data_IF_351082786779
#
_entry.id   IF_351082786779
#
_cell.length_a   1.000
_cell.length_b   1.000
_cell.length_c   1.000
_cell.angle_alpha   90.00
_cell.angle_beta   90.00
_cell.angle_gamma   90.00
#
_symmetry.space_group_name_H-M   'P 1'
#
loop_
_entity.id
_entity.type
_entity.pdbx_description
1 polymer ?
#
# COMPACT_ATOMS: atom_id res chain seq x y z
N UNK A 1 9.82 6.86 11.49
CA UNK A 1 9.37 6.13 11.15
C UNK A 1 8.78 5.03 12.42
N UNK A 2 10.06 4.07 12.42
CA UNK A 2 10.45 3.52 12.96
C UNK A 2 9.71 3.03 14.49
N UNK A 3 11.08 3.92 14.88
CA UNK A 3 10.35 4.59 16.24
C UNK A 3 9.41 5.27 16.59
N UNK A 4 8.22 5.65 15.71
CA UNK A 4 7.07 6.33 15.81
C UNK A 4 5.87 4.52 15.84
N UNK A 5 6.48 4.36 15.60
CA UNK A 5 5.56 2.39 14.97
C UNK A 5 5.66 1.84 16.60
N UNK A 6 7.23 1.84 16.80
CA UNK A 6 7.36 1.33 18.60
C UNK A 6 6.20 2.10 19.62
N UNK A 7 6.79 3.17 19.74
CA UNK A 7 5.84 4.19 20.46
C UNK A 7 4.16 4.00 20.62
N UNK A 8 4.00 3.30 18.99
CA UNK A 8 2.37 3.15 19.31
C UNK A 8 1.89 1.77 19.80
N UNK A 9 3.19 0.91 20.14
CA UNK A 9 2.60 -0.36 21.24
C UNK A 9 2.56 -0.08 21.97
N UNK A 10 3.21 1.02 23.23
CA UNK A 10 2.92 1.80 24.12
C UNK A 10 1.92 2.39 24.44
N UNK A 11 1.14 3.30 23.59
CA UNK A 11 0.45 3.86 23.39
C UNK A 11 -1.24 3.63 24.04
N UNK A 12 -1.38 4.28 24.60
CA UNK A 12 -2.86 3.94 24.87
C UNK A 12 -4.08 4.32 23.81
N UNK A 13 -3.38 5.53 22.91
CA UNK A 13 -4.57 5.81 22.05
C UNK A 13 -4.73 4.98 20.75
N UNK A 14 -3.63 3.68 20.84
CA UNK A 14 -3.69 3.05 19.23
C UNK A 14 -4.79 2.18 20.05
N UNK A 15 -5.46 1.52 18.56
CA UNK A 15 -6.40 0.41 19.34
C UNK A 15 -5.72 -0.83 19.12
N UNK A 16 -6.23 -1.94 20.07
CA UNK A 16 -5.42 -3.29 20.20
C UNK A 16 -4.77 -3.93 18.48
N UNK A 17 -6.22 -3.58 17.37
CA UNK A 17 -6.08 -4.14 16.18
C UNK A 17 -4.69 -3.72 15.57
N UNK A 18 -4.39 -2.22 15.79
CA UNK A 18 -2.86 -1.49 15.19
C UNK A 18 -1.98 -2.18 15.68
N UNK A 19 -2.20 -2.28 17.60
CA UNK A 19 -0.85 -2.71 17.79
C UNK A 19 -0.24 -3.59 17.62
N UNK A 20 -1.81 -4.76 17.32
CA UNK A 20 -1.19 -6.74 16.94
C UNK A 20 -0.37 -6.33 15.17
N UNK A 21 -1.18 -5.54 14.83
CA UNK A 21 -0.50 -4.96 13.03
C UNK A 21 0.87 -4.85 13.32
N UNK A 22 1.19 -4.18 14.18
CA UNK A 22 2.89 -3.11 13.98
C UNK A 22 3.28 -4.70 14.97
N UNK A 23 3.09 -5.15 16.53
CA UNK A 23 4.09 -6.37 16.41
C UNK A 23 4.19 -7.15 15.91
N UNK A 24 3.11 -7.99 14.71
CA UNK A 24 3.66 -8.90 13.81
C UNK A 24 4.43 -8.49 12.91
N UNK A 25 4.54 -7.36 12.61
CA UNK A 25 5.79 -6.90 11.59
C UNK A 25 6.85 -6.41 12.43
N UNK A 26 6.77 -6.31 13.40
CA UNK A 26 8.47 -6.33 13.97
C UNK A 26 8.91 -7.49 14.60
N UNK A 27 8.06 -8.35 14.75
CA UNK A 27 8.33 -9.84 15.60
C UNK A 27 9.09 -10.54 14.58
N UNK A 28 8.71 -10.08 12.96
CA UNK A 28 8.68 -11.22 11.81
C UNK A 28 9.60 -10.60 11.07
N UNK A 29 10.07 -9.33 11.59
CA UNK A 29 10.74 -8.43 10.51
C UNK A 29 10.00 -7.74 9.30
N UNK A 30 8.82 -8.32 9.26
CA UNK A 30 8.11 -7.61 8.03
C UNK A 30 7.63 -6.72 7.86
N UNK A 31 7.96 -5.57 8.46
CA UNK A 31 7.19 -4.29 8.00
C UNK A 31 8.09 -4.17 6.29
N UNK A 32 7.40 -3.80 5.52
CA UNK A 32 7.80 -3.68 4.52
C UNK A 32 6.64 -2.94 3.64
N UNK A 33 7.60 -1.45 3.37
CA UNK A 33 6.34 -0.15 3.21
C UNK A 33 6.94 0.40 1.60
N UNK A 34 5.78 0.24 0.90
CA UNK A 34 5.56 -0.21 -0.47
C UNK A 34 4.63 1.11 -1.16
N UNK A 35 4.59 2.03 -0.34
CA UNK A 35 3.39 3.51 -0.85
C UNK A 35 3.37 4.56 0.66
N UNK A 36 3.38 5.74 0.51
CA UNK A 36 3.11 7.09 1.26
C UNK A 36 2.47 7.52 0.44
N UNK A 37 1.49 8.71 1.32
CA UNK A 37 1.47 9.97 0.62
C UNK A 37 0.79 11.13 1.32
N UNK A 38 0.95 12.55 1.59
CA UNK A 38 0.37 13.15 2.74
C UNK A 38 -0.72 13.92 1.59
N UNK A 39 -2.07 13.94 2.64
CA UNK A 39 -3.58 14.97 2.27
C UNK A 39 -3.90 15.42 4.00
N UNK A 40 -3.93 16.67 3.87
CA UNK A 40 -4.61 17.64 5.02
C UNK A 40 -3.59 17.09 6.40
N UNK A 41 -2.38 17.05 6.27
CA UNK A 41 -1.24 17.28 7.22
C UNK A 41 -1.62 15.67 7.90
N UNK A 42 -2.36 14.66 7.11
CA UNK A 42 -1.99 13.55 7.48
C UNK A 42 -1.13 12.20 6.71
N UNK A 43 -0.09 11.66 6.84
CA UNK A 43 0.55 10.73 6.29
C UNK A 43 -0.20 9.05 6.27
N UNK A 44 -0.40 8.62 5.28
CA UNK A 44 -0.79 7.11 4.89
C UNK A 44 0.49 6.52 4.13
N UNK A 45 0.21 5.69 4.93
CA UNK A 45 1.30 4.53 4.58
C UNK A 45 0.97 3.00 4.20
N UNK A 46 1.08 2.68 3.01
CA UNK A 46 0.70 1.24 2.23
C UNK A 46 1.83 0.07 2.42
N UNK A 47 1.35 -0.75 3.31
CA UNK A 47 2.65 -2.01 3.76
C UNK A 47 2.23 -3.46 2.70
N UNK A 48 3.15 -3.50 2.33
CA UNK A 48 3.39 -4.63 1.02
C UNK A 48 3.32 -5.69 2.81
N UNK A 49 4.08 -5.79 3.41
CA UNK A 49 4.00 -6.77 4.69
C UNK A 49 4.00 -5.86 6.07
N UNK A 50 3.82 -6.79 7.78
CA UNK A 50 2.67 -7.80 7.06
C UNK A 50 1.16 -7.59 6.79
N UNK A 51 0.76 -8.52 6.24
CA UNK A 51 -0.54 -8.53 6.19
C UNK A 51 -1.23 -8.52 7.22
N UNK A 52 -2.73 -8.41 7.38
CA UNK A 52 -3.59 -8.39 8.76
C UNK A 52 -3.33 -9.57 8.43
N UNK A 53 -4.75 -10.66 9.71
CA UNK A 53 -4.59 -12.16 10.07
C UNK A 53 -5.45 -12.04 9.07
N UNK A 54 -6.68 -11.67 8.04
CA UNK A 54 -7.59 -12.61 7.11
C UNK A 54 -6.40 -12.21 5.82
N UNK A 55 -4.93 -11.62 5.78
CA UNK A 55 -4.50 -11.56 4.60
C UNK A 55 -4.59 -10.05 3.45
N UNK A 56 -5.14 -9.18 4.16
CA UNK A 56 -4.92 -7.93 3.61
C UNK A 56 -4.03 -7.06 3.94
N UNK A 57 -3.57 -6.10 2.94
CA UNK A 57 -3.02 -5.20 2.59
C UNK A 57 -3.88 -4.29 3.53
N UNK A 58 -2.53 -3.41 4.57
CA UNK A 58 -3.23 -2.44 5.21
C UNK A 58 -2.92 -1.24 4.85
N UNK A 59 -3.27 -0.33 4.94
CA UNK A 59 -3.19 1.07 4.79
C UNK A 59 -2.94 2.13 6.22
N UNK A 60 -2.02 2.13 6.82
CA UNK A 60 -2.15 3.05 8.12
C UNK A 60 -2.35 4.60 7.87
N UNK A 61 -3.28 5.76 8.68
CA UNK A 61 -3.18 6.92 8.85
C UNK A 61 -2.46 7.08 9.73
N UNK A 62 -1.56 8.12 9.97
CA UNK A 62 -0.96 9.07 10.86
C UNK A 62 -1.68 10.04 10.90
N UNK A 63 -1.91 10.82 11.89
CA UNK A 63 -2.50 12.23 12.25
C UNK A 63 -1.23 12.85 12.29
N UNK A 64 -1.33 14.19 11.66
CA UNK A 64 -0.39 15.66 11.85
C UNK A 64 0.99 14.88 11.32
N UNK A 65 1.36 15.05 10.41
CA UNK A 65 3.04 14.80 10.11
C UNK A 65 4.26 14.76 10.73
N UNK A 66 3.59 16.17 11.23
CA UNK A 66 4.96 17.03 11.90
C UNK A 66 4.86 16.62 13.35
N UNK A 67 3.94 15.54 13.80
CA UNK A 67 4.36 15.04 15.04
C UNK A 67 5.36 13.71 14.94
N UNK A 68 6.14 13.36 13.72
CA UNK A 68 6.48 12.79 13.12
C UNK A 68 8.26 13.05 13.46
N UNK A 69 8.41 14.43 13.24
CA UNK A 69 9.66 15.38 13.58
C UNK A 69 10.10 15.75 14.57
N UNK A 70 8.83 16.25 15.58
CA UNK A 70 8.68 16.89 16.97
C UNK A 70 8.24 15.76 17.95
N UNK A 71 9.07 15.95 19.37
CA UNK A 71 9.12 15.63 20.81
C UNK A 71 7.29 15.03 20.52
N UNK A 72 5.97 15.41 19.90
CA UNK A 72 5.14 15.08 19.97
C UNK A 72 4.43 13.57 19.97
N UNK A 73 3.16 13.13 20.80
CA UNK A 73 3.38 11.56 20.77
C UNK A 73 2.45 11.23 19.45
N UNK A 74 2.50 10.41 18.65
CA UNK A 74 2.30 10.12 17.16
C UNK A 74 0.99 9.57 17.62
N UNK A 75 -0.37 10.04 17.32
CA UNK A 75 -1.54 9.09 17.05
C UNK A 75 -1.70 8.52 15.28
N UNK A 76 -1.92 7.57 15.41
CA UNK A 76 -2.47 6.53 14.17
C UNK A 76 -3.49 5.56 14.21
N UNK A 77 -3.65 5.44 13.42
CA UNK A 77 -5.00 4.33 12.91
C UNK A 77 -5.51 3.56 11.79
N UNK A 78 -5.88 2.41 11.99
CA UNK A 78 -5.72 1.81 10.56
C UNK A 78 -6.83 2.14 9.89
N UNK A 79 -6.39 2.55 8.61
CA UNK A 79 -7.33 3.19 8.02
C UNK A 79 -7.85 2.68 6.76
N UNK A 80 -7.34 1.82 6.11
CA UNK A 80 -8.30 1.00 5.58
C UNK A 80 -7.37 -0.49 5.36
N UNK A 81 -8.38 -1.53 4.74
CA UNK A 81 -7.75 -3.06 4.63
C UNK A 81 -8.52 -3.46 3.36
N UNK A 82 -7.38 -3.69 2.68
CA UNK A 82 -7.48 -4.42 1.01
C UNK A 82 -7.40 -5.98 0.56
N UNK A 83 -8.42 -6.64 0.44
CA UNK A 83 -8.58 -7.85 -0.19
C UNK A 83 -7.75 -7.22 -0.99
N UNK A 84 -6.64 -7.87 -1.67
CA UNK A 84 -6.07 -8.08 -2.98
C UNK A 84 -5.78 -9.01 -3.22
N UNK A 85 -6.56 -10.22 -3.09
CA UNK A 85 -6.78 -11.59 -3.22
C UNK A 85 -6.68 -11.96 -4.90
N UNK A 86 -5.82 -12.67 -5.30
CA UNK A 86 -5.22 -13.60 -6.44
C UNK A 86 -6.17 -14.97 -6.60
N UNK A 87 -7.63 -15.11 -7.33
CA UNK A 87 -8.34 -16.06 -7.49
C UNK A 87 -7.67 -17.16 -8.57
N UNK A 88 -6.60 -16.94 -8.89
CA UNK A 88 -5.95 -17.93 -9.73
C UNK A 88 -4.61 -18.78 -9.08
N UNK A 89 -4.06 -17.94 -7.95
CA UNK A 89 -3.03 -18.79 -7.05
C UNK A 89 -3.87 -19.04 -5.88
N UNK A 90 -4.64 -18.38 -5.29
CA UNK A 90 -5.33 -18.08 -4.01
C UNK A 90 -4.41 -17.80 -2.84
N UNK A 91 -3.22 -16.97 -3.17
CA UNK A 91 -2.18 -16.49 -2.43
C UNK A 91 -2.59 -14.81 -2.78
N UNK A 92 -2.81 -14.19 -1.55
CA UNK A 92 -2.45 -12.53 -1.62
C UNK A 92 -1.68 -11.95 -2.70
N UNK A 93 -2.11 -10.79 -3.78
CA UNK A 93 -0.86 -9.85 -4.11
C UNK A 93 -0.38 -9.20 -3.10
N UNK A 94 0.80 -8.96 -3.75
CA UNK A 94 1.50 -7.80 -2.82
C UNK A 94 1.51 -6.38 -3.37
N UNK A 95 0.86 -5.34 -2.46
CA UNK A 95 1.32 -4.45 -2.88
C UNK A 95 2.98 -4.05 -3.18
N UNK A 96 3.25 -3.24 -4.26
CA UNK A 96 4.23 -2.90 -4.88
C UNK A 96 4.24 -1.17 -4.75
N UNK A 97 3.32 -0.69 -4.96
CA UNK A 97 3.07 1.01 -5.35
C UNK A 97 1.96 1.38 -4.91
N UNK A 98 1.38 2.69 -4.66
CA UNK A 98 0.27 2.98 -4.26
C UNK A 98 0.45 4.74 -4.56
N UNK A 99 -0.69 5.11 -4.76
CA UNK A 99 -1.11 6.48 -5.31
C UNK A 99 -2.30 6.99 -4.43
N UNK A 100 -2.50 8.49 -4.42
CA UNK A 100 -4.25 8.75 -3.43
C UNK A 100 -4.33 9.86 -4.05
N UNK A 101 -5.40 10.24 -4.29
CA UNK A 101 -5.92 11.48 -4.77
C UNK A 101 -7.29 11.92 -3.77
N UNK A 102 -8.05 12.67 -4.16
CA UNK A 102 -9.31 13.29 -3.59
C UNK A 102 -10.45 12.15 -3.63
N UNK A 103 -10.67 11.69 -4.78
CA UNK A 103 -11.68 10.82 -5.19
C UNK A 103 -11.31 9.09 -4.83
N UNK A 104 -9.97 8.64 -5.09
CA UNK A 104 -9.74 7.07 -4.87
C UNK A 104 -8.40 6.83 -4.66
N UNK A 105 -8.05 5.77 -4.33
CA UNK A 105 -6.76 5.03 -3.86
C UNK A 105 -6.11 4.11 -5.07
N UNK A 106 -5.61 4.15 -5.52
CA UNK A 106 -4.22 3.50 -6.81
C UNK A 106 -3.71 2.63 -6.31
N UNK A 107 -3.81 1.39 -6.63
CA UNK A 107 -3.11 0.31 -5.55
C UNK A 107 -2.44 -0.40 -6.96
N UNK A 108 -1.09 -0.57 -6.92
CA UNK A 108 -0.21 -1.43 -7.79
C UNK A 108 0.05 -2.85 -6.93
N UNK A 109 -0.19 -4.24 -7.71
CA UNK A 109 0.12 -5.50 -6.65
C UNK A 109 0.96 -6.38 -7.73
N UNK A 110 1.52 -6.66 -7.12
CA UNK A 110 2.48 -8.17 -7.60
C UNK A 110 1.92 -9.08 -7.24
N UNK A 111 1.87 -10.47 -7.81
CA UNK A 111 1.43 -11.62 -7.90
C UNK A 111 2.56 -12.20 -6.91
N UNK A 112 1.65 -13.04 -5.86
CA UNK A 112 2.62 -13.61 -4.65
C UNK A 112 3.19 -14.75 -5.31
N UNK A 113 2.93 -15.27 -7.11
CA UNK A 113 3.27 -16.43 -7.23
C UNK A 113 4.50 -16.24 -8.17
N UNK A 114 5.67 -17.00 -8.03
CA UNK A 114 6.69 -16.54 -9.27
C UNK A 114 6.42 -17.40 -10.29
N UNK A 115 5.25 -18.50 -10.64
CA UNK A 115 5.55 -19.25 -11.49
C UNK A 115 4.47 -18.48 -12.23
N UNK A 116 3.72 -17.51 -12.00
CA UNK A 116 2.37 -16.66 -12.60
C UNK A 116 2.86 -15.41 -11.95
N UNK A 117 3.73 -14.73 -12.53
CA UNK A 117 4.32 -13.66 -12.10
C UNK A 117 3.05 -12.21 -13.25
N UNK A 118 2.51 -11.78 -12.76
CA UNK A 118 1.43 -10.69 -13.19
C UNK A 118 1.31 -9.40 -11.54
N UNK A 119 1.46 -8.74 -12.37
CA UNK A 119 0.99 -7.16 -11.75
C UNK A 119 -0.78 -6.80 -12.33
N UNK A 120 -1.09 -5.88 -10.83
CA UNK A 120 -2.08 -5.70 -10.76
C UNK A 120 -2.36 -4.29 -11.00
N UNK A 121 -3.06 -3.49 -11.32
CA UNK A 121 -3.64 -1.90 -10.94
C UNK A 121 -5.28 -2.11 -10.34
N UNK A 122 -5.55 -1.51 -9.19
CA UNK A 122 -7.05 -2.04 -8.51
C UNK A 122 -7.37 -0.21 -8.24
N UNK A 123 -8.10 0.13 -8.57
CA UNK A 123 -8.84 1.75 -8.22
C UNK A 123 -9.82 1.40 -6.61
N UNK A 124 -9.62 2.04 -5.83
CA UNK A 124 -10.70 2.01 -4.64
C UNK A 124 -10.94 3.19 -4.61
N UNK A 125 -12.64 3.32 -4.93
CA UNK A 125 -13.54 4.88 -4.85
C UNK A 125 -13.87 4.93 -3.82
N UNK A 126 -13.90 6.42 -3.02
CA UNK A 126 -14.22 6.79 -1.94
C UNK A 126 -15.97 6.73 -1.79
N UNK A 127 -16.03 7.56 -3.28
CA UNK A 127 -17.54 7.68 -3.12
C UNK A 127 -18.80 6.65 -2.80
N UNK A 128 -17.81 5.25 -3.74
CA UNK A 128 -18.26 4.24 -4.49
C UNK A 128 -18.24 3.56 -2.94
N UNK A 129 -17.37 3.23 -2.63
CA UNK A 129 -16.95 2.65 -1.44
C UNK A 129 -16.27 0.72 -2.25
N UNK A 130 -16.28 1.11 -3.20
CA UNK A 130 -15.72 0.14 -4.04
C UNK A 130 -14.19 0.00 -4.29
N UNK A 131 -13.88 -1.43 -4.21
CA UNK A 131 -12.64 -1.80 -4.71
C UNK A 131 -12.62 -2.41 -6.18
N UNK A 132 -11.64 -1.39 -7.59
CA UNK A 132 -11.76 -2.33 -8.53
C UNK A 132 -10.88 -2.63 -9.23
N UNK A 133 -10.29 -3.78 -10.32
CA UNK A 133 -9.54 -4.09 -10.37
C UNK A 133 -9.56 -3.48 -11.94
N UNK A 134 -8.69 -2.58 -12.52
CA UNK A 134 -8.66 -1.79 -13.22
C UNK A 134 -7.34 -2.09 -14.24
N UNK A 135 -6.58 -3.03 -14.13
CA UNK A 135 -5.71 -3.74 -15.36
C UNK A 135 -4.72 -5.27 -14.83
N UNK A 136 -4.29 -5.78 -15.42
CA UNK A 136 -3.72 -6.30 -15.39
C UNK A 136 -2.38 -6.73 -16.37
N UNK A 137 -0.77 -6.53 -16.06
CA UNK A 137 0.11 -6.75 -16.57
C UNK A 137 1.44 -8.45 -16.46
N UNK A 138 0.49 -9.20 -17.51
CA UNK A 138 0.99 -10.18 -17.37
C UNK A 138 2.99 -10.70 -17.82
N UNK A 139 2.90 -11.25 -16.84
CA UNK A 139 5.09 -11.39 -16.91
C UNK A 139 5.06 -10.10 -16.39
N UNK A 140 4.86 -8.87 -16.02
CA UNK A 140 5.42 -7.79 -15.91
C UNK A 140 5.77 -7.73 -13.86
N UNK A 141 6.08 -7.07 -14.16
CA UNK A 141 7.01 -6.77 -11.77
C UNK A 141 6.66 -4.93 -11.52
N UNK A 142 5.65 -5.12 -11.42
CA UNK A 142 5.31 -3.74 -11.55
C UNK A 142 5.49 -2.97 -10.43
N UNK A 143 6.45 -1.75 -10.09
CA UNK A 143 7.22 -1.39 -8.82
C UNK A 143 6.97 0.17 -8.58
N UNK A 144 6.24 1.25 -9.58
CA UNK A 144 5.92 2.03 -8.74
C UNK A 144 4.90 2.54 -9.72
N UNK A 145 3.83 3.77 -9.38
CA UNK A 145 3.04 4.19 -9.56
C UNK A 145 2.51 5.45 -9.52
N UNK A 146 2.21 6.94 -10.65
CA UNK A 146 2.42 8.19 -10.32
C UNK A 146 1.26 8.77 -11.13
N UNK A 147 0.35 9.15 -10.50
CA UNK A 147 -1.11 10.06 -11.43
C UNK A 147 -0.16 11.24 -11.77
N UNK A 148 -1.07 11.37 -13.02
CA UNK A 148 -1.02 12.31 -13.74
C UNK A 148 -1.93 13.30 -13.33
N UNK A 149 -1.29 14.86 -12.79
CA UNK A 149 -1.94 15.90 -12.54
C UNK A 149 -2.94 16.36 -13.26
N UNK A 150 -4.17 16.10 -13.46
CA UNK A 150 -5.38 16.86 -14.41
C UNK A 150 -5.67 15.85 -15.49
N UNK A 151 -5.12 14.65 -15.11
CA UNK A 151 -5.24 13.77 -16.44
C UNK A 151 -5.88 12.56 -15.49
N UNK A 152 -6.81 11.62 -16.61
CA UNK A 152 -7.55 10.30 -15.70
C UNK A 152 -6.40 9.72 -16.17
N UNK A 153 -5.01 9.66 -15.99
CA UNK A 153 -4.63 8.74 -16.43
C UNK A 153 -3.18 8.39 -15.06
N UNK A 154 -2.88 7.18 -15.18
CA UNK A 154 -1.13 6.84 -14.62
C UNK A 154 -0.30 6.43 -15.49
N UNK A 155 1.03 6.36 -14.70
CA UNK A 155 1.89 6.36 -15.56
C UNK A 155 2.78 4.99 -14.25
N UNK A 156 2.81 3.67 -14.89
CA UNK A 156 3.34 3.03 -14.35
C UNK A 156 4.81 2.09 -14.95
N UNK A 157 5.61 1.68 -13.65
CA UNK A 157 6.97 1.09 -13.79
C UNK A 157 7.07 -0.26 -13.97
N UNK A 158 7.50 -1.13 -14.90
CA UNK A 158 8.08 -2.46 -14.25
C UNK A 158 9.66 -2.76 -14.38
N UNK A 159 10.02 -3.37 -13.40
CA UNK A 159 11.53 -3.86 -13.25
C UNK A 159 11.78 -4.91 -13.88
N UNK A 160 12.77 -5.13 -14.92
CA UNK A 160 13.30 -5.57 -15.96
C UNK A 160 14.51 -6.89 -14.87
N UNK A 161 14.12 -7.02 -13.71
CA UNK A 161 15.46 -7.45 -12.80
C UNK A 161 16.43 -7.79 -12.87
N UNK A 162 17.02 -6.86 -13.28
CA UNK A 162 18.44 -6.31 -14.24
C UNK A 162 19.00 -7.49 -15.46
N UNK A 163 18.25 -8.44 -15.89
CA UNK A 163 17.82 -9.19 -17.35
C UNK A 163 17.37 -8.62 -18.14
N UNK A 164 16.37 -7.90 -18.13
CA UNK A 164 15.94 -7.15 -19.27
C UNK A 164 15.45 -5.73 -18.88
N UNK A 165 15.18 -4.32 -19.99
CA UNK A 165 15.72 -3.13 -19.95
C UNK A 165 13.92 -2.47 -19.05
N UNK A 166 13.99 -1.98 -17.64
CA UNK A 166 12.70 -1.66 -17.22
C UNK A 166 11.83 -1.32 -18.36
N UNK A 167 10.25 -1.00 -18.06
CA UNK A 167 9.19 -1.35 -18.86
C UNK A 167 8.53 0.01 -18.17
N UNK A 168 7.81 1.03 -18.91
CA UNK A 168 6.50 1.86 -18.37
C UNK A 168 5.23 1.47 -19.40
N UNK A 169 4.30 1.73 -18.50
CA UNK A 169 2.55 1.55 -19.26
C UNK A 169 2.36 2.86 -18.43
N UNK A 170 1.22 3.38 -19.89
CA UNK A 170 0.08 4.52 -19.52
C UNK A 170 -1.56 3.53 -19.36
N UNK A 171 -1.98 3.90 -17.77
CA UNK A 171 -3.23 3.31 -17.85
C UNK A 171 -4.38 4.29 -17.56
N UNK A 172 -5.12 4.65 -18.38
CA UNK A 172 -6.62 5.28 -18.05
C UNK A 172 -6.99 5.04 -16.38
N UNK A 173 -7.82 5.45 -16.09
CA UNK A 173 -8.34 5.54 -14.60
C UNK A 173 -9.54 6.00 -14.35
#
# INVERSE_FOLDING_TARGET
>A
LYQALLGLLESNRASEALRDFIRSGIDNKSLDLEGHAVIDNNLYLGFKAPLDANGNTVILKLRDIDSLFGDKAVDASIWMKFDLGNSESGKPNRLSGFALDESAIYLLTVSGNKDQLASYLWRFDFALQKLTRMAKYSGLRAEGISIEAGESAATIVFDGGGKSASQFARAAL
#
